data_IF_730342187749
#
_entry.id   IF_730342187749
#
_cell.length_a   1.000
_cell.length_b   1.000
_cell.length_c   1.000
_cell.angle_alpha   90.00
_cell.angle_beta   90.00
_cell.angle_gamma   90.00
#
_symmetry.space_group_name_H-M   'P 1'
#
loop_
_entity.id
_entity.type
_entity.pdbx_description
1 polymer ?
#
# COMPACT_ATOMS: atom_id res chain seq x y z
N UNK A 1 22.03 -11.32 14.06
CA UNK A 1 21.24 -10.23 13.44
C UNK A 1 21.11 -8.89 14.60
N UNK A 2 21.68 -8.03 14.63
CA UNK A 2 20.87 -7.07 15.80
C UNK A 2 19.95 -6.71 15.57
N UNK A 3 19.13 -6.64 16.69
CA UNK A 3 17.61 -6.26 16.16
C UNK A 3 17.24 -4.87 16.08
N UNK A 4 16.98 -4.03 15.05
CA UNK A 4 16.84 -2.50 14.75
C UNK A 4 15.56 -2.26 15.45
N UNK A 5 14.45 -3.32 15.98
CA UNK A 5 13.35 -2.67 16.88
C UNK A 5 12.28 -2.41 15.50
N UNK A 6 12.45 -2.77 14.62
CA UNK A 6 11.35 -2.75 13.20
C UNK A 6 11.29 -3.70 12.47
N UNK A 7 10.66 -4.22 11.51
CA UNK A 7 10.69 -4.85 10.57
C UNK A 7 10.15 -4.15 9.04
N UNK A 8 11.27 -4.37 8.16
CA UNK A 8 10.92 -3.65 7.07
C UNK A 8 10.84 -4.95 5.68
N UNK A 9 9.77 -5.16 5.19
CA UNK A 9 9.85 -6.56 4.30
C UNK A 9 10.03 -5.64 2.85
N UNK A 10 9.98 -6.46 1.73
CA UNK A 10 9.62 -5.56 0.14
C UNK A 10 9.34 -6.98 -0.44
N UNK A 11 8.55 -6.67 -1.83
CA UNK A 11 8.17 -7.78 -2.34
C UNK A 11 9.78 -7.99 -3.31
N UNK A 12 9.95 -9.73 -4.44
CA UNK A 12 11.12 -9.79 -4.83
C UNK A 12 11.47 -8.26 -5.70
N UNK A 13 13.18 -8.19 -6.04
CA UNK A 13 13.09 -6.99 -6.55
C UNK A 13 12.75 -7.66 -8.40
N UNK A 14 13.35 -6.42 -9.38
CA UNK A 14 13.10 -6.37 -10.73
C UNK A 14 11.65 -7.19 -11.08
N UNK A 15 10.52 -7.36 -10.64
CA UNK A 15 9.58 -7.80 -10.64
C UNK A 15 8.34 -7.03 -12.18
N UNK A 16 8.35 -8.12 -13.15
CA UNK A 16 8.10 -7.54 -14.93
C UNK A 16 6.43 -6.89 -14.11
N UNK A 17 5.62 -7.36 -12.84
CA UNK A 17 4.57 -6.49 -12.47
C UNK A 17 4.41 -5.53 -11.66
N UNK A 18 5.75 -4.85 -11.38
CA UNK A 18 5.88 -3.92 -10.46
C UNK A 18 5.39 -2.41 -11.49
N UNK A 19 4.46 -1.64 -10.70
CA UNK A 19 3.85 -0.68 -11.48
C UNK A 19 4.46 0.75 -10.69
N UNK A 20 5.40 0.67 -10.16
CA UNK A 20 6.55 1.50 -9.10
C UNK A 20 7.64 0.85 -8.71
N UNK A 21 8.61 0.98 -8.63
CA UNK A 21 10.29 0.91 -8.23
C UNK A 21 9.98 1.62 -6.29
N UNK A 22 10.42 0.24 -5.62
CA UNK A 22 10.43 0.67 -4.55
C UNK A 22 12.13 0.85 -3.79
N UNK A 23 12.84 0.36 -4.68
CA UNK A 23 13.96 0.77 -3.89
C UNK A 23 14.92 1.71 -3.57
N UNK A 24 14.55 2.86 -3.49
CA UNK A 24 14.68 4.32 -3.30
C UNK A 24 14.14 4.29 -1.84
N UNK A 25 12.74 4.07 -1.68
CA UNK A 25 11.53 4.24 -0.71
C UNK A 25 12.00 3.22 0.52
N UNK A 26 12.99 2.09 0.00
CA UNK A 26 13.39 1.23 0.81
C UNK A 26 14.45 1.68 1.61
N UNK A 27 15.69 2.59 1.08
CA UNK A 27 16.94 2.91 1.33
C UNK A 27 17.03 4.04 2.18
N UNK A 28 15.43 4.54 1.65
CA UNK A 28 14.96 6.01 2.43
C UNK A 28 14.24 5.63 3.90
N UNK A 29 13.57 4.82 3.89
CA UNK A 29 12.94 4.50 5.11
C UNK A 29 13.56 3.46 6.24
N UNK A 30 14.59 2.40 5.75
CA UNK A 30 16.15 1.86 6.34
C UNK A 30 16.97 2.75 7.01
N UNK A 31 16.87 4.02 6.39
CA UNK A 31 17.66 5.36 7.37
C UNK A 31 17.01 6.02 8.28
N UNK A 32 15.65 6.36 7.77
CA UNK A 32 14.45 6.78 8.94
C UNK A 32 14.06 6.27 9.74
N UNK A 33 14.13 4.91 9.39
CA UNK A 33 13.66 3.93 10.77
C UNK A 33 14.55 3.79 11.77
N UNK A 34 15.94 3.34 10.80
CA UNK A 34 17.20 3.22 12.12
C UNK A 34 17.38 4.81 13.38
N UNK A 35 16.96 6.05 12.32
CA UNK A 35 17.37 6.87 13.39
C UNK A 35 16.60 7.00 14.59
N UNK A 36 15.78 6.53 14.78
CA UNK A 36 14.16 6.32 15.46
C UNK A 36 14.92 5.80 17.09
N UNK A 37 15.93 4.63 16.51
CA UNK A 37 16.40 4.22 17.64
C UNK A 37 15.12 3.30 18.40
N UNK A 38 14.27 2.65 17.85
CA UNK A 38 13.14 1.91 18.59
C UNK A 38 13.38 0.79 19.46
N UNK A 39 14.29 0.19 19.44
CA UNK A 39 14.55 -1.21 19.95
C UNK A 39 14.69 -0.54 21.38
N UNK A 40 15.57 0.69 21.82
CA UNK A 40 15.44 1.42 22.92
C UNK A 40 14.55 1.20 23.89
N UNK A 41 13.58 2.08 23.11
CA UNK A 41 11.87 2.27 23.40
C UNK A 41 11.51 1.66 23.61
N UNK A 42 11.81 0.00 23.31
CA UNK A 42 10.99 -1.40 22.89
C UNK A 42 11.43 -1.79 24.35
N UNK A 43 12.40 -1.94 24.58
CA UNK A 43 12.77 -2.62 25.84
C UNK A 43 13.02 -1.84 26.79
N UNK A 44 12.17 -0.64 26.86
CA UNK A 44 12.16 0.28 27.97
C UNK A 44 10.23 0.03 28.29
N UNK A 45 9.80 -0.53 27.37
CA UNK A 45 7.88 -1.19 27.10
C UNK A 45 7.75 -2.21 27.77
N UNK A 46 8.57 -3.25 27.18
CA UNK A 46 8.51 -4.22 27.14
C UNK A 46 9.72 -5.64 27.82
N UNK A 47 9.73 -6.20 28.26
CA UNK A 47 10.44 -7.28 29.04
C UNK A 47 9.96 -8.80 29.04
N UNK A 48 10.40 -9.58 27.87
CA UNK A 48 11.42 -9.25 27.08
C UNK A 48 10.74 -8.83 25.96
N UNK A 49 11.26 -7.65 25.03
CA UNK A 49 10.68 -7.74 23.73
C UNK A 49 10.81 -8.95 22.74
N UNK A 50 9.37 -8.72 22.02
CA UNK A 50 9.16 -10.46 21.58
C UNK A 50 8.95 -9.55 19.72
N UNK A 51 8.69 -10.53 19.04
CA UNK A 51 8.63 -10.49 17.00
C UNK A 51 7.28 -9.73 16.99
N UNK A 52 6.13 -9.52 18.03
CA UNK A 52 4.90 -9.00 17.91
C UNK A 52 4.69 -7.62 18.38
N UNK A 53 5.97 -7.29 18.90
CA UNK A 53 5.98 -6.22 19.80
C UNK A 53 6.62 -4.56 18.46
N UNK A 54 7.42 -5.56 17.48
CA UNK A 54 8.16 -5.12 16.53
C UNK A 54 7.35 -4.09 15.17
N UNK A 55 7.08 -3.09 15.40
CA UNK A 55 6.04 -2.61 14.29
C UNK A 55 6.65 -2.50 12.97
N UNK A 56 5.70 -3.33 11.41
CA UNK A 56 5.73 -3.83 10.55
C UNK A 56 5.61 -2.85 9.47
N UNK A 57 6.86 -2.53 8.46
CA UNK A 57 6.40 -2.06 7.74
C UNK A 57 6.68 -2.93 6.56
N UNK A 58 5.92 -2.31 5.03
CA UNK A 58 6.08 -3.79 4.15
C UNK A 58 5.68 -2.93 2.87
N UNK A 59 7.45 -3.42 1.81
CA UNK A 59 7.25 -2.23 0.47
C UNK A 59 6.08 -3.55 -0.54
N UNK A 60 5.55 -3.43 -1.42
CA UNK A 60 5.03 -3.67 -3.02
C UNK A 60 5.00 -2.67 -3.81
N UNK A 61 5.52 -3.01 -4.72
CA UNK A 61 5.89 -2.36 -6.45
C UNK A 61 4.34 -1.66 -7.00
N UNK A 62 3.31 -2.78 -6.75
CA UNK A 62 2.07 -3.04 -7.23
C UNK A 62 1.25 -3.52 -6.36
N UNK A 63 -0.25 -3.53 -6.98
CA UNK A 63 -0.94 -4.05 -5.72
C UNK A 63 -1.38 -5.45 -5.78
N UNK A 64 -0.76 -6.17 -6.51
CA UNK A 64 -0.93 -7.95 -5.63
C UNK A 64 -0.20 -7.78 -5.06
N UNK A 65 1.00 -7.23 -3.92
CA UNK A 65 0.83 -7.10 -2.50
C UNK A 65 1.70 -8.05 -2.26
N UNK A 66 2.63 -8.95 -2.82
CA UNK A 66 3.11 -9.60 -2.68
C UNK A 66 4.11 -9.86 -1.00
N UNK A 67 4.02 -8.92 -0.61
CA UNK A 67 4.88 -7.98 0.93
C UNK A 67 3.82 -8.48 1.51
N UNK A 68 2.59 -8.63 1.45
CA UNK A 68 1.43 -8.82 2.15
C UNK A 68 0.84 -6.78 3.01
N UNK A 69 1.18 -6.23 2.16
CA UNK A 69 0.58 -4.84 2.74
C UNK A 69 -0.56 -4.79 3.29
N UNK A 70 -1.57 -5.66 3.41
CA UNK A 70 -2.66 -5.65 4.08
C UNK A 70 -3.17 -6.29 4.93
N UNK A 71 -1.98 -6.84 5.95
CA UNK A 71 -1.79 -7.36 7.62
C UNK A 71 -0.83 -6.84 8.43
N UNK A 72 -0.03 -5.65 7.86
CA UNK A 72 1.29 -5.26 8.49
C UNK A 72 0.88 -3.61 8.62
N UNK A 73 1.33 -3.42 10.09
CA UNK A 73 1.28 -2.26 10.19
C UNK A 73 0.92 -0.89 9.43
N UNK A 74 2.16 -0.89 8.71
CA UNK A 74 2.37 -0.29 7.80
C UNK A 74 2.26 -0.77 6.00
N UNK A 75 1.28 -0.87 5.43
CA UNK A 75 0.98 -1.81 3.72
C UNK A 75 1.44 -0.28 2.91
N UNK A 76 2.61 -0.53 1.91
CA UNK A 76 2.86 0.54 0.66
C UNK A 76 3.05 -0.14 -0.12
N UNK A 77 2.14 0.05 -1.18
CA UNK A 77 1.55 -0.69 -2.64
C UNK A 77 1.87 0.69 -3.70
N UNK A 78 3.03 0.20 -4.72
CA UNK A 78 2.95 0.96 -5.66
C UNK A 78 1.54 1.01 -6.81
N UNK A 79 1.12 2.19 -7.28
CA UNK A 79 -0.01 1.96 -8.60
C UNK A 79 0.91 2.79 -9.70
N UNK A 80 -0.08 2.58 -11.30
CA UNK A 80 0.31 3.72 -11.88
C UNK A 80 -1.60 3.51 -12.54
N UNK A 81 -2.03 4.58 -12.91
CA UNK A 81 -3.55 4.35 -13.69
C UNK A 81 -3.32 4.98 -14.91
N UNK A 82 -4.28 3.88 -15.77
CA UNK A 82 -3.86 3.93 -17.24
C UNK A 82 -4.96 5.48 -17.44
N UNK A 83 -3.68 6.21 -18.80
CA UNK A 83 -4.70 7.16 -19.07
C UNK A 83 -5.08 6.84 -20.67
N UNK A 84 -6.40 7.38 -20.45
CA UNK A 84 -6.58 7.28 -22.46
C UNK A 84 -5.98 8.45 -23.12
N UNK A 85 -5.46 8.61 -24.39
CA UNK A 85 -4.97 9.36 -25.48
C UNK A 85 -5.72 9.63 -27.03
N UNK A 86 -5.37 10.26 -27.32
CA UNK A 86 -5.90 10.58 -28.82
C UNK A 86 -5.49 9.60 -29.72
N UNK A 87 -4.80 9.15 -29.80
CA UNK A 87 -4.16 7.77 -30.71
C UNK A 87 -5.05 6.38 -30.62
N UNK A 88 -5.19 6.51 -31.98
CA UNK A 88 -6.08 5.60 -32.60
C UNK A 88 -5.64 3.95 -31.98
N UNK A 89 -6.46 3.17 -31.85
CA UNK A 89 -6.86 2.01 -31.42
C UNK A 89 -6.65 1.20 -32.36
N UNK A 90 -6.33 -0.18 -32.17
CA UNK A 90 -5.71 -0.85 -33.33
C UNK A 90 -6.86 -1.86 -33.18
N UNK A 91 -7.52 -2.01 -31.83
CA UNK A 91 -8.50 -2.73 -31.62
C UNK A 91 -7.90 -4.74 -31.40
N UNK A 92 -6.58 -4.88 -31.20
CA UNK A 92 -5.93 -5.86 -30.94
C UNK A 92 -6.61 -6.75 -29.57
N UNK A 93 -7.37 -5.71 -28.78
CA UNK A 93 -7.92 -6.44 -27.64
C UNK A 93 -6.87 -7.20 -25.87
N UNK A 94 -5.83 -6.56 -26.75
CA UNK A 94 -4.63 -7.18 -25.79
C UNK A 94 -4.75 -6.11 -24.44
N UNK A 95 -5.06 -5.45 -24.29
CA UNK A 95 -5.61 -4.34 -22.75
C UNK A 95 -6.41 -5.66 -22.20
N UNK A 96 -7.53 -5.56 -22.59
CA UNK A 96 -9.12 -6.61 -22.34
C UNK A 96 -8.40 -7.23 -21.93
N UNK A 97 -7.61 -8.55 -22.72
CA UNK A 97 -7.29 -9.54 -21.93
C UNK A 97 -6.18 -9.85 -21.11
N UNK A 98 -5.75 -8.71 -20.96
CA UNK A 98 -4.60 -8.71 -19.47
C UNK A 98 -5.01 -8.68 -18.59
N UNK A 99 -6.13 -8.01 -18.54
CA UNK A 99 -6.97 -7.09 -17.44
C UNK A 99 -7.82 -7.97 -16.51
N UNK A 100 -6.88 -8.41 -15.10
CA UNK A 100 -7.43 -9.66 -14.06
C UNK A 100 -8.96 -8.86 -13.82
N UNK A 101 -8.58 -7.62 -13.47
CA UNK A 101 -10.15 -7.06 -12.84
C UNK A 101 -11.60 -6.75 -14.11
N UNK A 102 -11.22 -7.00 -15.12
CA UNK A 102 -11.87 -6.87 -16.09
C UNK A 102 -12.18 -5.66 -16.62
N UNK A 103 -11.49 -4.46 -15.83
CA UNK A 103 -11.85 -3.15 -15.85
C UNK A 103 -11.86 -2.22 -17.34
N UNK A 104 -11.57 -3.09 -18.41
CA UNK A 104 -11.49 -2.69 -19.76
C UNK A 104 -12.60 -3.42 -20.37
N UNK A 105 -12.68 -2.96 -21.30
CA UNK A 105 -13.80 -2.75 -22.40
C UNK A 105 -13.47 -2.50 -23.59
N UNK A 106 -13.03 -3.28 -24.86
CA UNK A 106 -12.70 -2.64 -26.66
C UNK A 106 -13.97 -2.18 -26.63
N UNK A 107 -14.23 -1.51 -27.33
CA UNK A 107 -15.15 -1.05 -28.50
C UNK A 107 -14.67 -0.81 -29.82
N UNK A 108 -15.46 -0.60 -30.71
CA UNK A 108 -15.40 -0.92 -31.86
C UNK A 108 -14.28 0.86 -32.38
N UNK A 109 -14.24 2.13 -31.68
CA UNK A 109 -13.23 2.72 -32.07
C UNK A 109 -12.81 2.95 -30.73
N UNK A 110 -12.67 2.17 -30.14
CA UNK A 110 -11.48 2.86 -28.70
C UNK A 110 -11.76 2.48 -27.61
N UNK A 111 -11.54 2.29 -26.05
CA UNK A 111 -11.76 1.78 -25.15
C UNK A 111 -12.30 2.48 -24.19
N UNK A 112 -12.94 1.83 -22.80
CA UNK A 112 -13.36 2.08 -21.85
C UNK A 112 -12.74 1.25 -20.75
N UNK A 113 -12.69 2.64 -19.61
CA UNK A 113 -11.67 1.76 -18.31
C UNK A 113 -13.22 2.38 -17.25
N UNK A 114 -13.84 0.98 -16.73
CA UNK A 114 -14.16 1.07 -14.95
C UNK A 114 -12.75 1.30 -13.96
N UNK A 115 -13.29 2.53 -13.53
CA UNK A 115 -12.56 2.84 -12.50
C UNK A 115 -12.97 2.63 -11.27
N UNK A 116 -14.44 1.86 -10.66
CA UNK A 116 -14.18 1.16 -9.86
C UNK A 116 -14.03 -0.22 -9.75
N UNK A 117 -13.72 -0.92 -10.86
CA UNK A 117 -12.88 -2.07 -10.95
C UNK A 117 -11.51 -2.00 -10.86
N UNK A 118 -10.85 -0.84 -11.67
CA UNK A 118 -9.57 -0.82 -11.75
C UNK A 118 -8.94 -0.68 -10.77
N UNK A 119 -7.64 -1.50 -9.95
CA UNK A 119 -7.10 -1.80 -9.19
C UNK A 119 -5.45 -0.89 -9.44
N UNK A 120 -5.26 -0.23 -10.83
CA UNK A 120 -4.34 0.84 -10.95
C UNK A 120 -2.73 -0.42 -11.19
N UNK A 121 -3.03 -1.69 -11.54
CA UNK A 121 -1.37 -2.22 -11.53
C UNK A 121 -0.92 -1.95 -12.74
N UNK A 122 -1.33 -1.27 -14.06
CA UNK A 122 -0.43 -0.85 -15.32
C UNK A 122 -0.70 -2.03 -16.02
N UNK A 123 -0.91 -3.08 -15.79
CA UNK A 123 -0.59 -4.34 -16.71
C UNK A 123 -1.05 -4.28 -18.26
N UNK A 124 -2.33 -3.47 -18.29
CA UNK A 124 -2.89 -2.92 -19.58
C UNK A 124 -1.87 -1.98 -20.29
N UNK A 125 -0.86 -0.88 -19.57
CA UNK A 125 -0.31 -0.15 -20.25
C UNK A 125 1.37 -0.80 -20.69
N UNK A 126 1.78 -2.15 -20.41
CA UNK A 126 2.76 -2.83 -20.88
C UNK A 126 2.40 -3.28 -22.37
N UNK A 127 1.19 -3.49 -22.97
CA UNK A 127 0.70 -4.34 -23.65
C UNK A 127 0.11 -3.63 -24.94
N UNK A 128 -0.34 -1.94 -24.38
CA UNK A 128 -0.91 -1.32 -25.46
C UNK A 128 0.60 -0.48 -26.58
N UNK A 129 0.66 -1.35 -27.54
CA UNK A 129 1.22 -0.87 -28.56
C UNK A 129 0.94 0.39 -29.59
N UNK A 130 -0.03 0.76 -29.12
CA UNK A 130 -0.79 2.22 -30.30
C UNK A 130 -0.60 3.21 -29.82
N UNK A 131 -0.60 2.88 -27.94
CA UNK A 131 -0.05 4.61 -27.66
C UNK A 131 -1.50 4.69 -26.82
N UNK A 132 -2.79 3.90 -27.13
CA UNK A 132 -3.78 4.95 -27.01
C UNK A 132 -4.29 4.15 -25.29
N UNK A 133 -3.44 3.59 -24.46
CA UNK A 133 -3.40 3.65 -23.31
C UNK A 133 -1.82 4.10 -22.71
N UNK A 134 -1.48 4.84 -22.07
CA UNK A 134 -0.54 5.70 -21.36
C UNK A 134 -0.52 5.47 -19.84
N UNK A 135 0.75 5.77 -19.25
CA UNK A 135 0.90 6.16 -17.69
C UNK A 135 0.08 7.70 -17.58
N UNK A 136 -0.74 7.27 -16.45
CA UNK A 136 -1.19 8.57 -16.11
C UNK A 136 -0.54 8.81 -14.37
N UNK A 137 -1.41 9.14 -13.18
CA UNK A 137 -0.69 8.99 -12.27
C UNK A 137 -0.04 7.60 -11.58
N UNK A 138 1.35 8.47 -10.67
CA UNK A 138 1.61 7.09 -10.26
C UNK A 138 1.97 7.38 -8.54
N UNK A 139 2.31 6.23 -7.85
CA UNK A 139 2.18 6.84 -6.48
C UNK A 139 2.58 6.13 -5.49
N UNK A 140 2.26 5.67 -4.07
CA UNK A 140 2.15 5.26 -3.25
C UNK A 140 0.59 4.81 -2.34
N UNK A 141 0.00 3.71 -2.73
CA UNK A 141 -1.32 3.33 -1.81
C UNK A 141 -0.74 3.23 -0.59
N UNK A 142 -1.29 3.84 0.79
CA UNK A 142 -0.72 3.47 1.83
C UNK A 142 -2.24 2.87 2.36
N UNK A 143 -1.95 1.83 3.53
CA UNK A 143 -2.69 1.29 4.37
C UNK A 143 -1.89 1.15 6.14
N UNK A 144 -2.72 1.22 6.89
CA UNK A 144 -2.59 1.38 8.03
C UNK A 144 -2.98 0.53 9.35
N UNK A 145 -2.24 -0.10 10.14
CA UNK A 145 -3.07 -1.30 11.19
C UNK A 145 -3.24 -2.52 11.12
N UNK A 146 -2.82 -2.84 10.25
CA UNK A 146 -2.72 -4.52 9.64
C UNK A 146 -1.69 -5.22 11.08
N UNK A 147 -2.62 -6.80 11.15
CA UNK A 147 -1.95 -7.37 11.50
C UNK A 147 -2.19 -9.12 11.47
N UNK A 148 -1.65 -9.81 11.81
CA UNK A 148 -2.26 -11.56 12.30
C UNK A 148 -1.73 -11.49 13.48
N UNK A 149 -2.46 -12.49 14.08
CA UNK A 149 -2.31 -13.02 15.41
C UNK A 149 -3.57 -13.71 16.02
N UNK A 150 -3.84 -13.60 17.20
CA UNK A 150 -5.00 -13.85 18.53
C UNK A 150 -6.28 -13.24 17.72
N UNK A 151 -6.16 -12.23 17.54
CA UNK A 151 -6.95 -11.15 17.10
C UNK A 151 -6.86 -10.22 15.62
N UNK A 152 -6.98 -10.99 14.37
CA UNK A 152 -6.52 -10.82 13.49
C UNK A 152 -7.08 -9.39 12.85
N UNK A 153 -6.70 -8.61 12.24
CA UNK A 153 -7.38 -7.06 11.41
C UNK A 153 -6.48 -6.89 10.13
N UNK A 154 -7.14 -6.53 8.80
CA UNK A 154 -6.79 -5.74 8.06
C UNK A 154 -6.05 -4.42 8.05
N UNK A 155 -5.47 -4.15 7.64
CA UNK A 155 -4.94 -2.69 7.08
C UNK A 155 -5.94 -1.69 6.72
N UNK A 156 -6.47 -0.43 7.29
CA UNK A 156 -7.35 0.38 6.53
C UNK A 156 -6.38 1.58 5.63
N UNK A 157 -6.69 1.64 4.49
CA UNK A 157 -6.32 2.47 3.33
C UNK A 157 -6.50 3.69 3.94
N UNK A 158 -5.28 4.68 4.12
CA UNK A 158 -4.84 5.90 5.18
C UNK A 158 -5.02 6.79 3.43
N UNK A 159 -4.96 6.50 2.11
CA UNK A 159 -4.71 7.44 1.62
C UNK A 159 -3.39 6.60 0.27
N UNK A 160 -3.35 7.72 -0.54
CA UNK A 160 -2.13 7.77 -1.74
C UNK A 160 -1.14 9.41 -2.07
N UNK A 161 -0.01 8.52 -1.97
CA UNK A 161 1.04 9.64 -2.35
C UNK A 161 1.80 9.62 -3.50
N UNK A 162 2.22 10.78 -4.09
CA UNK A 162 3.01 10.47 -5.34
C UNK A 162 4.10 10.47 -4.96
N UNK A 163 5.05 10.69 -4.12
CA UNK A 163 6.27 10.64 -3.88
C UNK A 163 6.79 9.78 -2.77
N UNK A 164 8.64 9.35 -2.53
CA UNK A 164 8.77 8.69 -1.49
C UNK A 164 8.82 9.34 -0.19
N UNK A 165 8.95 10.54 -0.60
CA UNK A 165 9.49 11.55 1.15
C UNK A 165 8.29 11.95 1.46
N UNK A 166 7.31 11.99 0.80
CA UNK A 166 5.67 11.80 1.22
C UNK A 166 5.49 10.43 2.08
N UNK A 167 5.69 9.09 1.67
CA UNK A 167 5.75 8.11 2.45
C UNK A 167 6.33 8.18 3.70
N UNK A 168 7.77 8.60 3.60
CA UNK A 168 8.75 8.53 4.56
C UNK A 168 8.57 9.57 6.25
N UNK A 169 8.00 10.88 5.43
CA UNK A 169 7.15 11.64 6.26
C UNK A 169 5.84 11.58 6.71
N UNK A 170 5.27 10.50 6.37
CA UNK A 170 3.88 9.93 6.61
C UNK A 170 4.33 9.26 7.92
N UNK A 171 5.69 7.77 7.42
CA UNK A 171 5.67 7.01 8.82
C UNK A 171 6.36 7.47 9.62
N UNK A 172 7.00 8.21 9.53
CA UNK A 172 8.21 8.84 10.50
C UNK A 172 7.05 10.18 11.68
N UNK A 173 5.85 10.59 10.83
CA UNK A 173 5.12 11.11 12.26
C UNK A 173 4.07 10.13 12.95
N UNK A 174 3.87 8.97 12.31
CA UNK A 174 2.76 8.71 13.07
C UNK A 174 3.85 7.13 13.98
N UNK A 175 5.14 7.18 13.53
CA UNK A 175 6.13 6.76 14.59
C UNK A 175 6.30 7.29 15.65
N UNK A 176 6.62 8.40 15.26
CA UNK A 176 7.07 10.05 16.23
C UNK A 176 5.92 9.99 17.46
N UNK A 177 4.65 9.79 17.05
CA UNK A 177 3.56 10.08 17.75
C UNK A 177 3.67 8.80 18.93
N UNK A 178 3.84 7.70 18.26
CA UNK A 178 3.54 6.08 18.58
C UNK A 178 4.64 5.91 19.85
N UNK A 179 5.99 6.50 19.48
CA UNK A 179 7.18 6.69 20.71
C UNK A 179 6.93 7.86 22.15
N UNK A 180 6.08 8.86 21.44
CA UNK A 180 5.51 10.04 22.34
C UNK A 180 4.84 9.87 23.37
N UNK A 181 3.62 9.20 22.57
CA UNK A 181 2.21 9.32 23.68
C UNK A 181 1.95 7.48 23.64
N UNK A 182 2.82 6.49 23.14
CA UNK A 182 1.78 5.10 23.67
C UNK A 182 2.10 4.37 24.97
N UNK A 183 0.97 4.36 25.50
CA UNK A 183 1.01 3.57 27.16
C UNK A 183 1.82 2.32 27.09
N UNK A 184 2.01 2.13 28.80
CA UNK A 184 2.76 1.36 29.05
C UNK A 184 2.33 -0.55 28.10
N UNK A 185 3.35 -0.75 27.70
CA UNK A 185 2.70 -2.41 27.10
C UNK A 185 1.57 -2.28 26.05
N UNK A 186 1.90 -0.87 25.35
CA UNK A 186 0.93 -0.63 24.10
C UNK A 186 1.79 -0.97 22.85
N UNK A 187 1.13 -1.85 21.98
CA UNK A 187 1.81 -2.05 20.95
C UNK A 187 1.40 -0.99 20.01
N UNK A 188 2.13 -0.97 18.72
CA UNK A 188 1.77 -0.15 17.83
C UNK A 188 -0.14 -0.17 17.03
N UNK A 189 -0.38 -1.40 16.69
CA UNK A 189 -1.76 -1.48 16.08
C UNK A 189 -2.69 -0.93 17.27
N UNK A 190 -2.54 -1.03 18.49
CA UNK A 190 -3.20 -0.80 19.67
C UNK A 190 -3.19 0.67 19.46
N UNK A 191 -2.28 1.36 19.66
CA UNK A 191 -2.20 2.55 19.75
C UNK A 191 -2.68 3.56 18.08
N UNK A 192 -2.61 2.59 17.21
CA UNK A 192 -3.28 3.25 15.68
C UNK A 192 -5.12 3.52 15.98
N UNK A 193 -5.23 2.01 16.20
CA UNK A 193 -6.60 2.12 16.92
C UNK A 193 -7.51 2.81 17.86
N UNK A 194 -6.62 3.36 18.37
CA UNK A 194 -7.68 4.48 19.99
C UNK A 194 -7.59 5.51 19.65
N UNK A 195 -5.75 6.71 18.82
CA UNK A 195 -5.63 7.85 18.22
C UNK A 195 -6.52 7.57 16.64
N UNK A 196 -7.34 8.68 16.33
CA UNK A 196 -7.83 8.37 15.25
C UNK A 196 -6.87 9.64 14.29
N UNK A 197 -5.46 8.34 14.17
CA UNK A 197 -4.55 8.62 13.02
C UNK A 197 -5.32 9.45 11.58
N UNK A 198 -4.51 10.58 11.27
CA UNK A 198 -5.00 11.76 10.33
C UNK A 198 -5.00 10.66 8.83
N UNK A 199 -5.58 10.24 8.51
CA UNK A 199 -5.61 10.05 6.74
C UNK A 199 -4.63 11.01 6.10
N UNK A 200 -4.17 10.66 5.30
CA UNK A 200 -3.33 11.69 4.16
C UNK A 200 -4.67 12.48 3.74
N UNK A 201 -4.19 13.95 3.55
CA UNK A 201 -5.17 14.70 3.10
C UNK A 201 -5.00 14.65 1.70
N UNK A 202 -6.34 14.18 1.03
CA UNK A 202 -5.99 13.60 -0.54
C UNK A 202 -5.54 14.48 -1.15
N UNK A 203 -4.50 14.51 -1.88
CA UNK A 203 -4.15 15.27 -3.09
C UNK A 203 -5.08 14.50 -4.40
N UNK A 204 -6.29 15.61 -4.24
CA UNK A 204 -7.56 15.73 -6.01
C UNK A 204 -8.17 14.22 -6.61
N UNK A 205 -9.00 14.31 -5.85
CA UNK A 205 -10.20 14.17 -6.87
C UNK A 205 -10.59 12.58 -7.80
N UNK A 206 -11.10 11.72 -6.69
CA UNK A 206 -11.92 11.15 -7.15
C UNK A 206 -11.55 9.65 -5.73
N UNK A 207 -13.46 10.14 -5.18
CA UNK A 207 -14.27 8.76 -4.12
C UNK A 207 -13.33 7.82 -3.62
N UNK A 208 -13.10 8.15 -2.06
CA UNK A 208 -13.12 7.74 -1.30
C UNK A 208 -14.01 6.27 -1.42
N UNK A 209 -13.74 5.38 -1.48
CA UNK A 209 -14.00 3.47 -1.58
C UNK A 209 -14.56 3.63 -0.36
N UNK A 210 -15.77 3.77 0.27
CA UNK A 210 -16.97 3.08 1.11
C UNK A 210 -16.68 1.99 1.19
N UNK A 211 -16.05 1.13 1.98
CA UNK A 211 -16.06 -0.05 2.09
C UNK A 211 -17.67 -0.35 2.48
N UNK A 212 -18.76 -0.96 1.93
CA UNK A 212 -19.57 -1.80 2.44
C UNK A 212 -19.16 -2.81 3.38
N UNK A 213 -19.11 -2.60 4.81
CA UNK A 213 -19.50 -4.40 5.50
C UNK A 213 -20.52 -4.66 4.84
N UNK A 214 -20.23 -5.85 4.06
CA UNK A 214 -21.13 -6.75 3.98
C UNK A 214 -20.93 -7.80 5.49
N UNK A 215 -21.35 -7.87 5.99
CA UNK A 215 -21.37 -8.79 7.25
C UNK A 215 -21.47 -10.35 6.48
N UNK A 216 -20.71 -10.95 6.70
CA UNK A 216 -20.47 -12.61 6.50
C UNK A 216 -21.33 -13.34 7.37
N UNK A 217 -22.71 -13.14 6.80
CA UNK A 217 -23.72 -14.47 7.90
C UNK A 217 -23.09 -16.26 7.39
N UNK A 218 -22.17 -16.11 8.63
CA UNK A 218 -21.98 -17.68 9.06
C UNK A 218 -23.14 -18.40 8.20
N UNK A 219 -23.52 -18.84 7.07
CA UNK A 219 -24.31 -20.19 6.88
C UNK A 219 -23.26 -21.50 7.04
N UNK A 220 -23.83 -22.03 8.30
CA UNK A 220 -23.62 -23.51 8.61
C UNK A 220 -25.03 -24.02 8.05
N UNK A 221 -25.06 -25.40 7.33
CA UNK A 221 -25.49 -26.14 6.69
C UNK A 221 -24.84 -27.37 6.65
#
# INVERSE_FOLDING_TARGET
MQQTGFQLEHCRPNCPKAARDWHNLYDELEIKLTELNLLQILQDKFRPVLNHHLPKVCLAGCPNGCSQPNIKDFGISGYVTPRITDAQCSGCKACERTCLEEAITCQPNGITIDNTRCISCGDCLKVCLSGTLISGESGWSLRLGGRVGRHPQFAKFAGQVPTDEEVVAWISAIMSGYIKDAGPQERLTHFLNDNKVSLVSSVNGKSAHKSSGEEFQDQRQ
#
